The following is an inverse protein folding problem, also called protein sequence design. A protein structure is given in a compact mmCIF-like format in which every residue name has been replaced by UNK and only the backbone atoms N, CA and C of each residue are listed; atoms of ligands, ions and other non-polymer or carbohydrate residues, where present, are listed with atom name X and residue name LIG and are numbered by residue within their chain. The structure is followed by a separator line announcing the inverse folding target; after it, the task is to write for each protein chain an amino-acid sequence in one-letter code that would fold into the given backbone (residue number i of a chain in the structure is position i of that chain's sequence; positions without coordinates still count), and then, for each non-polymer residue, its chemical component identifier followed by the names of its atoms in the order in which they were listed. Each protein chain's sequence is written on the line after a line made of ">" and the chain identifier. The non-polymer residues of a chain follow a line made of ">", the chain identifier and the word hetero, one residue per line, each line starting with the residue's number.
data_IF_903778163036
#
_entry.id   IF_903778163036
#
_cell.length_a   1.000
_cell.length_b   1.000
_cell.length_c   1.000
_cell.angle_alpha   90.00
_cell.angle_beta   90.00
_cell.angle_gamma   90.00
#
_symmetry.space_group_name_H-M   'P 1'
#
loop_
_entity.id
_entity.type
_entity.pdbx_description
1 polymer ?
#
# COMPACT_ATOMS: atom_id res chain seq x y z
N UNK A 1 -14.40 17.24 7.99
CA UNK A 1 -13.07 17.01 8.17
C UNK A 1 -12.27 15.87 7.89
N UNK A 2 -11.79 15.45 7.18
CA UNK A 2 -10.99 14.06 7.21
C UNK A 2 -9.34 14.29 7.28
N UNK A 3 -8.88 13.53 8.57
CA UNK A 3 -7.60 13.41 8.90
C UNK A 3 -6.78 11.94 7.42
N UNK A 4 -5.90 13.13 7.56
CA UNK A 4 -5.35 12.54 6.21
C UNK A 4 -4.29 11.15 6.71
N UNK A 5 -4.21 10.65 7.85
CA UNK A 5 -3.45 10.04 8.50
C UNK A 5 -4.57 8.78 8.19
N UNK A 6 -5.58 8.88 8.87
CA UNK A 6 -6.32 7.60 9.56
C UNK A 6 -6.72 6.89 7.85
N UNK A 7 -7.67 8.22 7.28
CA UNK A 7 -7.63 7.65 6.05
C UNK A 7 -6.88 6.94 5.20
N UNK A 8 -5.62 7.16 4.66
CA UNK A 8 -4.56 6.55 4.33
C UNK A 8 -4.26 5.34 4.88
N UNK A 9 -3.94 5.47 6.09
CA UNK A 9 -4.53 3.81 6.76
C UNK A 9 -5.13 2.69 6.89
N UNK A 10 -6.50 3.28 6.57
CA UNK A 10 -7.33 2.16 6.04
C UNK A 10 -7.05 1.43 4.55
N UNK A 11 -6.41 2.44 4.01
CA UNK A 11 -6.50 2.10 2.23
C UNK A 11 -4.98 1.14 2.23
N UNK A 12 -3.86 1.55 2.90
CA UNK A 12 -2.87 0.96 3.06
C UNK A 12 -3.25 -1.22 3.61
N UNK A 13 -4.48 -0.56 4.56
CA UNK A 13 -4.79 -1.85 4.99
C UNK A 13 -5.54 -2.68 4.78
N UNK A 14 -6.66 -2.01 3.56
CA UNK A 14 -7.36 -2.64 2.42
C UNK A 14 -6.38 -3.30 1.23
N UNK A 15 -5.46 -2.41 0.64
CA UNK A 15 -4.58 -3.10 -0.12
C UNK A 15 -4.11 -4.44 0.48
N UNK A 16 -3.46 -4.47 1.43
CA UNK A 16 -2.30 -5.01 2.34
C UNK A 16 -3.47 -6.27 2.27
N UNK A 17 -4.34 -6.38 2.37
CA UNK A 17 -5.69 -7.90 2.60
C UNK A 17 -6.05 -8.10 1.63
N UNK A 18 -6.17 -7.41 0.39
CA UNK A 18 -5.95 -7.71 -0.80
C UNK A 18 -5.01 -8.99 -1.36
N UNK A 19 -3.51 -8.53 -1.18
CA UNK A 19 -2.33 -8.95 -1.17
C UNK A 19 -2.03 -9.82 -0.77
N UNK A 20 -2.66 -10.30 0.45
CA UNK A 20 -2.70 -11.28 0.95
C UNK A 20 -3.22 -12.40 0.57
N UNK A 21 -4.52 -11.75 0.02
CA UNK A 21 -5.61 -12.82 -0.75
C UNK A 21 -4.62 -13.35 -2.37
N UNK A 22 -3.85 -12.49 -2.75
CA UNK A 22 -2.82 -12.90 -4.01
C UNK A 22 -3.87 -12.12 -5.02
N UNK A 23 -4.79 -11.24 -4.73
CA UNK A 23 -5.36 -10.41 -5.41
C UNK A 23 -4.42 -8.78 -5.37
N UNK A 24 -4.43 -8.54 -6.95
CA UNK A 24 -4.40 -7.04 -7.03
C UNK A 24 -5.48 -6.30 -7.72
N UNK A 25 -5.44 -4.99 -7.33
CA UNK A 25 -6.66 -4.62 -7.76
C UNK A 25 -6.47 -3.50 -9.12
N UNK A 26 -4.92 -3.13 -9.48
CA UNK A 26 -5.02 -2.76 -10.62
C UNK A 26 -5.92 -1.41 -11.20
N UNK A 27 -6.20 -0.69 -10.21
CA UNK A 27 -6.38 0.39 -10.48
C UNK A 27 -6.69 1.14 -9.55
N UNK A 28 -5.71 1.77 -8.41
CA UNK A 28 -6.39 2.48 -7.21
C UNK A 28 -6.03 4.07 -7.63
N UNK A 29 -6.98 4.52 -7.89
CA UNK A 29 -6.63 6.28 -7.77
C UNK A 29 -8.05 6.76 -6.37
N UNK A 30 -7.77 7.95 -6.41
CA UNK A 30 -9.04 8.79 -5.68
C UNK A 30 -10.34 8.26 -6.14
N UNK A 31 -10.62 8.42 -7.25
CA UNK A 31 -12.38 8.23 -7.66
C UNK A 31 -12.37 6.70 -7.24
N UNK A 32 -11.67 5.80 -6.82
CA UNK A 32 -11.98 4.36 -6.26
C UNK A 32 -12.12 4.36 -4.64
N UNK A 33 -11.72 5.43 -3.90
CA UNK A 33 -11.29 5.19 -2.75
C UNK A 33 -12.96 6.37 -1.90
N UNK A 34 -13.69 5.46 -1.09
CA UNK A 34 -14.60 6.42 -0.75
C UNK A 34 -14.60 6.47 0.55
N UNK A 35 -15.10 7.68 0.97
CA UNK A 35 -15.35 7.45 2.46
C UNK A 35 -16.92 7.54 2.48
N UNK A 36 -17.62 6.29 3.46
CA UNK A 36 -18.53 6.68 4.26
C UNK A 36 -19.10 8.32 4.90
N UNK A 37 -20.21 8.66 5.05
CA UNK A 37 -20.83 9.67 5.42
C UNK A 37 -21.32 8.87 6.46
N UNK A 38 -22.25 10.29 7.42
CA UNK A 38 -23.18 9.86 8.37
C UNK A 38 -24.57 9.09 7.39
N UNK A 39 -24.93 10.02 6.26
CA UNK A 39 -25.64 10.01 5.47
C UNK A 39 -26.06 8.45 5.29
N UNK A 40 -24.83 8.36 4.36
CA UNK A 40 -24.50 6.73 3.61
C UNK A 40 -24.98 5.55 4.98
N UNK A 41 -24.41 5.90 6.15
CA UNK A 41 -24.44 4.50 7.19
C UNK A 41 -25.75 4.42 7.73
N UNK A 42 -26.51 5.70 7.64
CA UNK A 42 -28.06 5.58 7.61
C UNK A 42 -28.75 5.21 6.13
N UNK A 43 -28.50 5.11 5.33
CA UNK A 43 -29.12 4.09 4.15
C UNK A 43 -28.76 2.91 3.74
N UNK A 44 -27.06 2.78 4.36
CA UNK A 44 -27.25 1.62 4.24
C UNK A 44 -26.19 0.66 5.50
N UNK A 45 -27.00 -0.16 5.94
CA UNK A 45 -26.62 -0.66 7.24
C UNK A 45 -25.28 -1.72 7.32
N UNK A 46 -24.55 -1.87 6.07
CA UNK A 46 -23.14 -2.23 5.86
C UNK A 46 -22.22 -1.69 6.14
N UNK A 47 -22.84 -0.02 5.42
CA UNK A 47 -22.05 1.24 5.83
C UNK A 47 -21.26 1.21 7.16
N UNK A 48 -20.32 1.97 7.32
CA UNK A 48 -19.84 2.82 8.31
C UNK A 48 -19.49 3.77 8.35
N UNK A 49 -20.43 4.83 8.70
CA UNK A 49 -19.60 6.10 8.90
C UNK A 49 -18.27 6.43 9.22
N UNK A 50 -17.70 6.99 8.44
CA UNK A 50 -16.11 7.70 8.60
C UNK A 50 -15.15 6.36 8.09
N UNK A 51 -15.68 5.23 7.76
CA UNK A 51 -14.71 3.96 7.03
C UNK A 51 -14.75 4.42 5.66
N UNK A 52 -13.26 3.73 5.47
CA UNK A 52 -12.43 3.93 3.48
C UNK A 52 -12.92 2.74 2.51
N UNK A 53 -13.39 2.63 2.00
CA UNK A 53 -14.23 1.64 1.02
C UNK A 53 -13.18 1.72 -0.19
N UNK A 54 -12.51 0.66 -0.90
CA UNK A 54 -11.87 0.48 -1.93
C UNK A 54 -13.15 0.32 -2.77
N UNK A 55 -13.49 0.75 -4.06
CA UNK A 55 -14.43 0.43 -5.11
C UNK A 55 -14.19 -0.33 -6.60
N UNK A 56 -14.78 -0.18 -7.38
CA UNK A 56 -14.38 -0.90 -8.92
C UNK A 56 -13.35 -1.91 -8.45
N UNK A 57 -13.63 -3.07 -8.56
CA UNK A 57 -12.97 -4.35 -8.83
C UNK A 57 -13.41 -4.47 -9.98
N UNK A 58 -13.22 -4.14 -11.39
CA UNK A 58 -13.31 -4.37 -12.73
C UNK A 58 -11.87 -4.99 -13.13
N UNK A 59 -11.40 -4.01 -12.37
CA UNK A 59 -9.72 -4.12 -12.85
C UNK A 59 -9.29 -5.29 -11.98
N UNK A 60 -9.89 -5.54 -11.08
CA UNK A 60 -9.25 -6.46 -9.56
C UNK A 60 -8.62 -7.96 -10.23
N UNK A 61 -7.38 -8.91 -10.29
CA UNK A 61 -7.49 -9.76 -10.36
C UNK A 61 -6.60 -10.60 -9.28
N UNK A 62 -7.14 -12.12 -9.31
CA UNK A 62 -6.55 -12.94 -8.45
C UNK A 62 -5.58 -13.93 -8.83
N UNK A 63 -4.06 -13.66 -8.22
CA UNK A 63 -3.15 -14.67 -9.25
C UNK A 63 -2.68 -15.83 -8.20
N UNK A 64 -1.90 -16.45 -8.85
CA UNK A 64 -1.06 -18.11 -8.40
C UNK A 64 -0.24 -17.84 -7.56
N UNK A 65 0.47 -16.31 -7.49
CA UNK A 65 1.55 -16.29 -7.08
C UNK A 65 1.21 -14.79 -6.15
N UNK A 66 1.74 -14.39 -4.69
CA UNK A 66 1.47 -13.46 -4.21
C UNK A 66 3.02 -12.68 -4.39
N UNK A 67 2.68 -11.49 -3.65
CA UNK A 67 4.22 -10.32 -3.60
C UNK A 67 5.11 -10.58 -3.98
N UNK A 68 6.27 -10.21 -4.80
CA UNK A 68 7.55 -10.49 -5.23
C UNK A 68 7.83 -12.00 -5.36
N UNK A 69 7.04 -12.91 -5.87
CA UNK A 69 7.09 -13.95 -6.24
C UNK A 69 6.34 -13.71 -8.21
N UNK A 70 5.29 -12.87 -7.67
CA UNK A 70 4.57 -12.91 -9.32
C UNK A 70 5.13 -12.41 -10.43
N UNK A 71 5.02 -13.22 -11.61
CA UNK A 71 5.80 -12.51 -12.75
C UNK A 71 5.08 -11.32 -13.73
N UNK A 72 5.19 -10.30 -14.52
CA UNK A 72 4.98 -8.75 -14.65
C UNK A 72 4.05 -9.70 -15.91
N UNK A 73 3.08 -8.47 -15.76
CA UNK A 73 1.78 -9.08 -16.31
C UNK A 73 1.40 -7.96 -17.46
N UNK A 74 0.91 -8.12 -18.56
CA UNK A 74 0.38 -6.71 -18.96
C UNK A 74 -0.39 -5.94 -18.36
N UNK A 75 -0.04 -3.99 -18.41
CA UNK A 75 -0.67 -3.55 -18.00
C UNK A 75 -2.38 -3.54 -18.26
N UNK A 76 -3.11 -3.59 -17.58
CA UNK A 76 -4.77 -3.58 -17.98
C UNK A 76 -4.60 -1.78 -18.37
N UNK A 77 -5.96 -1.38 -19.44
CA UNK A 77 -6.27 0.09 -18.97
C UNK A 77 -6.41 0.61 -17.89
N UNK A 78 -5.37 1.57 -17.61
CA UNK A 78 -5.01 2.13 -16.48
C UNK A 78 -5.81 3.67 -16.00
N UNK A 79 -5.97 4.34 -15.60
CA UNK A 79 -6.28 5.89 -15.48
C UNK A 79 -5.05 6.56 -14.96
N UNK A 80 -3.95 5.68 -14.40
CA UNK A 80 -2.86 6.32 -13.90
C UNK A 80 -2.15 6.34 -15.19
N UNK A 81 -1.05 7.28 -15.73
CA UNK A 81 -0.22 7.08 -16.33
C UNK A 81 1.43 6.16 -15.95
N UNK A 82 1.32 4.98 -16.66
CA UNK A 82 2.58 4.00 -16.27
C UNK A 82 4.14 4.90 -16.15
N UNK A 83 4.85 4.98 -14.91
CA UNK A 83 6.44 5.19 -15.10
C UNK A 83 7.11 4.40 -16.18
N UNK A 84 7.96 5.39 -16.53
CA UNK A 84 8.88 4.94 -18.26
C UNK A 84 8.74 4.57 -19.35
N UNK A 85 6.92 4.46 -19.59
CA UNK A 85 6.32 3.66 -20.55
C UNK A 85 6.08 2.19 -20.73
N UNK A 86 6.61 1.85 -19.66
CA UNK A 86 6.37 0.04 -19.43
C UNK A 86 5.32 -0.42 -19.95
N UNK A 87 4.67 -1.61 -20.23
CA UNK A 87 3.99 -2.11 -21.12
C UNK A 87 3.47 -3.31 -19.84
N UNK A 88 4.69 -4.21 -19.00
CA UNK A 88 4.00 -4.66 -18.08
C UNK A 88 4.66 -4.63 -16.77
N UNK A 89 4.19 -4.91 -15.30
CA UNK A 89 4.16 -5.08 -14.37
C UNK A 89 3.96 -6.08 -13.45
N UNK A 90 4.81 -6.24 -12.39
CA UNK A 90 4.26 -6.94 -11.20
C UNK A 90 3.07 -6.33 -10.46
N UNK A 91 1.96 -6.75 -10.71
CA UNK A 91 0.32 -6.78 -10.27
C UNK A 91 0.38 -5.92 -9.08
N UNK A 92 1.34 -6.58 -8.14
CA UNK A 92 1.05 -5.95 -6.87
C UNK A 92 2.09 -4.43 -6.68
N UNK A 93 3.26 -4.66 -7.22
CA UNK A 93 3.95 -3.38 -7.65
C UNK A 93 2.93 -2.21 -7.80
N UNK A 94 2.52 -2.68 -8.86
CA UNK A 94 1.73 -1.57 -9.31
C UNK A 94 0.44 -0.76 -8.73
N UNK A 95 -0.26 -1.68 -7.64
CA UNK A 95 -0.97 -1.23 -7.11
C UNK A 95 -0.53 -0.41 -5.69
N UNK A 96 0.84 -0.57 -5.06
CA UNK A 96 2.00 0.13 -4.15
C UNK A 96 2.19 1.67 -5.27
N UNK A 97 2.49 1.98 -6.55
CA UNK A 97 2.57 2.75 -7.22
C UNK A 97 1.58 3.67 -7.12
N UNK A 98 0.37 3.14 -7.87
CA UNK A 98 -1.12 3.27 -7.73
C UNK A 98 -1.57 4.24 -6.36
N UNK A 99 -1.21 3.51 -5.04
CA UNK A 99 -1.46 4.07 -3.34
C UNK A 99 -0.24 5.33 -3.31
N UNK A 100 1.15 5.27 -3.98
CA UNK A 100 1.58 6.74 -3.98
C UNK A 100 0.98 7.92 -4.19
N UNK A 101 0.77 7.60 -5.79
CA UNK A 101 -0.16 8.22 -6.13
C UNK A 101 -1.41 9.15 -5.96
N UNK A 102 -1.85 7.96 -5.24
CA UNK A 102 -3.39 8.53 -4.46
C UNK A 102 -2.83 9.08 -3.16
N UNK A 103 -1.80 8.97 -2.19
CA UNK A 103 -0.95 9.96 -1.39
C UNK A 103 -1.30 11.20 -1.75
N UNK A 104 -0.07 11.98 -2.85
CA UNK A 104 0.15 12.69 -3.67
C UNK A 104 -1.17 13.59 -3.73
N UNK A 105 -2.28 12.90 -4.07
CA UNK A 105 -3.68 13.55 -4.49
C UNK A 105 -4.17 14.39 -3.23
N UNK A 106 -4.30 12.84 -2.44
CA UNK A 106 -5.19 13.83 -1.20
C UNK A 106 -3.91 14.63 0.06
N UNK A 107 -2.85 14.41 -0.20
CA UNK A 107 -1.94 15.83 0.33
C UNK A 107 -2.22 17.21 -0.63
N UNK A 108 -2.20 16.89 -1.76
CA UNK A 108 -2.41 18.17 -2.94
C UNK A 108 -3.52 18.90 -2.64
N UNK A 109 -4.91 18.04 -1.87
CA UNK A 109 -6.06 18.26 -1.88
C UNK A 109 -6.19 19.14 -0.55
N UNK A 110 -5.57 18.63 0.51
CA UNK A 110 -5.10 19.13 1.80
C UNK A 110 -4.84 20.42 1.74
N UNK A 111 -3.22 20.36 0.74
CA UNK A 111 -2.78 21.64 0.89
C UNK A 111 -3.29 22.77 -0.08
N UNK A 112 -4.07 22.51 -0.80
CA UNK A 112 -4.88 23.14 -1.64
C UNK A 112 -6.35 24.00 -1.31
N UNK A 113 -6.53 23.26 0.02
CA UNK A 113 -7.74 23.56 0.97
C UNK A 113 -7.36 23.93 2.16
N UNK A 114 -5.95 24.39 2.72
CA UNK A 114 -5.48 24.73 3.46
C UNK A 114 -4.84 25.71 3.63
N UNK A 115 -4.90 27.51 3.57
CA UNK A 115 -3.88 28.05 4.05
C UNK A 115 -3.20 27.82 5.11
N UNK A 116 -2.04 27.67 4.84
CA UNK A 116 -0.55 27.59 5.94
C UNK A 116 -0.83 26.22 6.70
N UNK A 117 -0.40 25.42 6.16
CA UNK A 117 0.92 24.62 7.29
C UNK A 117 1.74 23.83 6.50
N UNK A 118 3.26 23.73 6.87
CA UNK A 118 4.01 23.04 5.71
C UNK A 118 4.07 21.68 5.70
N UNK A 119 3.42 21.48 4.85
CA UNK A 119 3.78 19.51 4.60
C UNK A 119 4.82 18.85 5.13
N UNK A 120 4.88 18.21 6.27
CA UNK A 120 6.21 17.61 7.29
C UNK A 120 7.29 17.17 5.75
N UNK A 121 8.29 17.68 5.58
CA UNK A 121 9.01 17.02 4.56
C UNK A 121 9.42 15.35 4.45
N UNK A 122 8.55 14.57 5.78
CA UNK A 122 8.50 13.30 5.05
C UNK A 122 7.28 12.76 4.84
N UNK A 123 6.71 13.35 4.36
CA UNK A 123 5.08 12.79 3.22
C UNK A 123 5.81 13.02 2.35
N UNK A 124 6.62 14.46 1.90
CA UNK A 124 7.39 14.27 0.69
C UNK A 124 8.30 12.73 -0.14
N UNK A 125 8.80 12.55 1.19
CA UNK A 125 9.84 11.70 1.15
C UNK A 125 9.11 9.76 0.93
N UNK A 126 8.35 9.90 1.59
CA UNK A 126 7.21 8.87 1.29
C UNK A 126 6.75 8.53 0.02
N UNK A 127 6.18 9.57 -0.73
CA UNK A 127 5.54 9.55 -1.70
C UNK A 127 6.98 9.31 -2.83
N UNK A 128 7.63 9.91 -2.68
CA UNK A 128 9.32 9.83 -3.46
C UNK A 128 9.49 8.62 -3.24
N UNK A 129 9.69 7.62 -2.37
CA UNK A 129 9.70 6.31 -1.96
C UNK A 129 8.92 5.52 -2.94
N UNK A 130 7.35 5.96 -2.50
CA UNK A 130 6.09 4.81 -3.58
C UNK A 130 6.05 4.93 -4.86
N UNK A 131 7.09 6.32 -5.25
CA UNK A 131 6.93 6.50 -6.87
C UNK A 131 7.91 5.62 -7.54
N UNK A 132 9.26 5.62 -6.38
CA UNK A 132 10.34 4.86 -7.20
C UNK A 132 11.58 5.59 -7.70
N UNK A 133 11.56 7.30 -6.96
CA UNK A 133 12.44 7.74 -7.47
C UNK A 133 13.55 7.81 -6.63
N UNK A 134 14.44 6.84 -6.62
CA UNK A 134 15.75 6.43 -6.14
C UNK A 134 17.21 6.78 -6.71
N UNK A 135 17.10 8.30 -7.20
CA UNK A 135 18.44 8.99 -7.51
C UNK A 135 18.93 9.70 -6.35
N UNK A 136 19.80 8.20 -5.91
CA UNK A 136 20.47 8.88 -4.66
C UNK A 136 21.21 7.74 -3.62
N UNK A 137 21.75 6.43 -4.27
CA UNK A 137 22.44 5.51 -3.53
C UNK A 137 23.13 5.38 -2.87
N UNK A 138 23.84 6.87 -2.36
CA UNK A 138 24.97 7.21 -1.31
C UNK A 138 24.72 7.88 -0.57
N UNK A 139 23.43 8.85 -0.45
CA UNK A 139 22.37 9.76 0.62
C UNK A 139 21.86 8.57 1.60
N UNK A 140 21.20 7.56 1.43
CA UNK A 140 20.30 6.54 2.02
C UNK A 140 21.11 5.70 3.27
N UNK A 141 22.70 5.70 2.99
CA UNK A 141 23.24 4.91 4.09
C UNK A 141 23.57 5.59 5.57
N UNK A 142 23.44 6.92 5.23
CA UNK A 142 23.49 8.37 6.77
C UNK A 142 22.47 8.76 7.33
N UNK A 143 21.21 8.27 6.18
CA UNK A 143 19.50 8.99 6.26
C UNK A 143 18.83 7.21 7.08
N UNK A 144 19.36 6.15 7.10
CA UNK A 144 18.76 5.23 7.30
C UNK A 144 18.61 5.02 9.24
N UNK A 145 20.02 5.18 9.80
CA UNK A 145 20.24 5.38 11.19
C UNK A 145 19.22 6.59 11.82
N UNK A 146 18.36 7.52 11.59
CA UNK A 146 17.08 7.96 12.01
C UNK A 146 16.01 7.37 11.91
N UNK A 147 15.90 6.70 10.48
CA UNK A 147 14.79 6.12 10.09
C UNK A 147 14.35 5.02 11.31
N UNK A 148 14.92 4.41 12.12
CA UNK A 148 15.20 3.36 12.92
C UNK A 148 13.86 3.04 13.70
N UNK A 149 12.98 3.36 13.96
CA UNK A 149 11.48 3.59 14.77
C UNK A 149 10.38 3.11 13.76
N UNK A 150 10.51 4.31 12.77
CA UNK A 150 9.49 3.36 11.28
C UNK A 150 9.29 2.05 10.53
N UNK A 151 11.16 1.96 10.61
CA UNK A 151 11.70 0.61 10.46
C UNK A 151 11.11 -0.39 11.24
N UNK A 152 11.26 -0.05 12.80
CA UNK A 152 10.90 -1.15 13.67
C UNK A 152 9.82 -1.14 13.56
N UNK A 153 8.60 -0.57 13.08
CA UNK A 153 7.18 -0.56 13.30
C UNK A 153 6.96 -1.24 11.66
N UNK A 154 7.45 -1.01 10.80
CA UNK A 154 7.14 -1.50 9.21
C UNK A 154 8.04 -2.47 8.84
N UNK A 155 9.34 -3.16 10.07
CA UNK A 155 9.90 -4.43 9.59
C UNK A 155 9.70 -5.68 10.81
N UNK A 156 8.96 -4.87 11.81
CA UNK A 156 8.14 -5.71 12.73
C UNK A 156 7.00 -7.16 12.30
N UNK A 157 6.38 -6.15 11.08
CA UNK A 157 5.63 -6.86 10.55
C UNK A 157 5.66 -8.24 9.48
N UNK A 158 6.60 -7.70 9.33
CA UNK A 158 7.57 -8.96 7.79
C UNK A 158 8.26 -10.20 9.03
N UNK A 159 9.33 -9.97 9.84
CA UNK A 159 10.08 -10.41 10.64
C UNK A 159 9.34 -11.85 11.12
N UNK A 160 8.15 -12.35 11.46
CA UNK A 160 7.44 -13.38 11.56
C UNK A 160 7.02 -13.98 10.36
N UNK A 161 6.86 -13.15 9.18
CA UNK A 161 6.72 -14.21 7.74
C UNK A 161 8.34 -14.88 7.29
N UNK A 162 8.94 -14.20 7.76
CA UNK A 162 10.86 -14.96 6.86
C UNK A 162 11.36 -15.90 8.43
N UNK A 163 10.95 -16.53 9.28
CA UNK A 163 11.43 -17.47 10.07
C UNK A 163 11.44 -18.67 9.54
N UNK A 164 12.28 -19.42 9.27
CA UNK A 164 12.43 -20.74 9.17
C UNK A 164 11.93 -21.39 10.55
N UNK A 165 11.18 -22.57 10.71
CA UNK A 165 10.80 -23.65 11.72
C UNK A 165 12.04 -23.75 12.26
N UNK A 166 12.13 -23.45 13.05
CA UNK A 166 13.66 -24.55 14.19
C UNK A 166 13.54 -25.96 14.12
N UNK A 167 13.64 -26.34 13.17
CA UNK A 167 13.68 -28.18 13.49
C UNK A 167 13.55 -28.26 15.09
N UNK A 168 12.52 -29.00 15.38
CA UNK A 168 12.44 -29.66 16.55
C UNK A 168 13.08 -31.12 16.49
N UNK A 169 14.59 -31.10 17.06
CA UNK A 169 15.11 -32.77 16.54
C UNK A 169 14.90 -33.31 18.13
N UNK A 170 13.79 -33.62 18.81
CA UNK A 170 13.29 -34.65 19.52
C UNK A 170 12.34 -35.00 18.92
N UNK A 171 12.56 -36.50 19.18
CA UNK A 171 11.60 -38.03 19.01
C UNK A 171 10.95 -38.57 17.76
N UNK A 172 11.44 -39.05 17.61
CA UNK A 172 11.06 -40.30 17.41
C UNK A 172 12.22 -41.55 17.23
N UNK A 173 11.93 -42.69 18.14
CA UNK A 173 11.47 -43.65 18.92
C UNK A 173 12.40 -44.60 18.12
N UNK A 174 13.10 -44.90 18.49
CA UNK A 174 14.31 -46.67 18.42
C UNK A 174 12.89 -47.55 18.99
N UNK A 175 11.88 -48.01 17.78
CA UNK A 175 11.50 -49.48 18.27
C UNK A 175 11.93 -50.47 17.24
N UNK A 176 12.48 -51.29 17.94
CA UNK A 176 13.20 -53.18 17.44
C UNK A 176 12.84 -53.63 18.91
#
# INVERSE_FOLDING_TARGET
>A
HYELSPAFDQILEAVAHLHRLRIAHGDIFEPNVVAATEDDAERDPRLTAGRVYLIDFESCQQFEHGPGVQTAVPLPNTHLNPPLRMKSFDPFSWDVFCLGRTLEYMVQCQLLGSTSEKLPWMMGLYVGWLKGDERGLLGLVRRLVRVGELFITIATYPMALFMPPQADRSRNSSQL
#
